data_IF_925694102536
#
_entry.id   IF_925694102536
#
_cell.length_a   1.000
_cell.length_b   1.000
_cell.length_c   1.000
_cell.angle_alpha   90.00
_cell.angle_beta   90.00
_cell.angle_gamma   90.00
#
_symmetry.space_group_name_H-M   'P 1'
#
loop_
_entity.id
_entity.type
_entity.pdbx_description
1 polymer ?
#
# COMPACT_ATOMS: atom_id res chain seq x y z
N UNK A 1 0.55 19.94 15.83
CA UNK A 1 0.69 18.30 16.08
C UNK A 1 -0.20 18.03 14.71
N UNK A 2 0.10 18.10 13.21
CA UNK A 2 0.23 17.52 12.36
C UNK A 2 -0.70 16.15 12.52
N UNK A 3 -1.94 16.39 12.79
CA UNK A 3 -3.02 14.91 12.52
C UNK A 3 -3.64 13.88 11.46
N UNK A 4 -2.75 14.10 10.59
CA UNK A 4 -3.12 12.93 9.45
C UNK A 4 -1.40 12.53 8.50
N UNK A 5 -0.86 12.12 9.40
CA UNK A 5 0.13 11.41 8.94
C UNK A 5 0.29 9.92 9.10
N UNK A 6 -0.53 9.18 7.77
CA UNK A 6 -0.82 7.55 7.75
C UNK A 6 0.87 6.91 8.11
N UNK A 7 0.37 6.21 8.37
CA UNK A 7 1.33 5.16 8.94
C UNK A 7 1.47 3.47 8.07
N UNK A 8 2.38 3.39 7.55
CA UNK A 8 2.45 2.34 7.05
C UNK A 8 1.63 0.73 7.36
N UNK A 9 1.14 0.00 7.17
CA UNK A 9 0.53 -0.36 7.03
C UNK A 9 0.92 -1.88 7.42
N UNK A 10 2.07 -2.56 6.75
CA UNK A 10 3.40 -3.33 6.92
C UNK A 10 4.19 -3.28 8.07
N UNK A 11 4.70 -1.95 8.27
CA UNK A 11 6.07 -1.67 8.86
C UNK A 11 5.29 -0.75 10.61
N UNK A 12 4.66 -0.22 10.20
CA UNK A 12 4.04 1.16 11.05
C UNK A 12 4.61 2.64 10.26
N UNK A 13 5.69 2.42 10.20
CA UNK A 13 6.50 3.57 9.69
C UNK A 13 5.61 5.01 9.23
N UNK A 14 6.08 6.11 9.43
CA UNK A 14 5.44 7.51 9.02
C UNK A 14 5.50 7.29 7.20
N UNK A 15 4.43 7.00 6.63
CA UNK A 15 4.28 7.47 5.04
C UNK A 15 4.71 8.44 5.14
N UNK A 16 5.94 8.89 4.70
CA UNK A 16 6.59 10.27 4.07
C UNK A 16 6.46 9.83 3.08
N UNK A 17 6.57 9.45 1.68
CA UNK A 17 5.84 9.65 -0.04
C UNK A 17 3.87 9.17 -0.01
N UNK A 18 3.42 10.03 -0.51
CA UNK A 18 1.99 9.87 -0.79
C UNK A 18 2.23 9.32 -2.11
N UNK A 19 1.50 7.80 -2.06
CA UNK A 19 0.93 7.37 -3.92
C UNK A 19 1.49 5.96 -3.74
N UNK A 20 2.35 4.91 -2.94
CA UNK A 20 2.33 3.59 -2.34
C UNK A 20 1.39 2.97 -1.54
N UNK A 21 -0.12 3.48 -2.88
CA UNK A 21 -0.97 2.58 -1.92
C UNK A 21 -1.15 0.57 -3.02
N UNK A 22 -2.06 -0.03 -2.26
CA UNK A 22 -2.40 -1.14 -2.95
C UNK A 22 -3.84 -1.51 -2.95
N UNK A 23 -4.30 -1.57 -3.55
CA UNK A 23 -5.55 -1.92 -3.23
C UNK A 23 -5.80 -3.73 -3.20
N UNK A 24 -6.40 -3.95 -1.79
CA UNK A 24 -7.05 -5.18 -1.70
C UNK A 24 -8.45 -5.48 -1.17
N UNK A 25 -8.55 -6.76 -1.52
CA UNK A 25 -10.35 -6.98 -1.12
C UNK A 25 -10.45 -6.37 0.58
N UNK A 26 -9.45 -6.44 1.65
CA UNK A 26 -10.12 -5.66 2.26
C UNK A 26 -9.81 -4.19 2.35
N UNK A 27 -9.79 -3.36 1.05
CA UNK A 27 -9.65 -2.19 0.99
C UNK A 27 -8.15 -1.56 0.61
N UNK A 28 -8.17 -0.13 0.74
CA UNK A 28 -6.85 0.09 0.29
C UNK A 28 -6.00 0.59 1.10
N UNK A 29 -4.13 -0.10 1.17
CA UNK A 29 -3.60 -0.05 2.18
C UNK A 29 -2.51 0.81 1.66
N UNK A 30 -2.09 1.29 2.79
CA UNK A 30 -1.11 2.70 2.36
C UNK A 30 0.63 2.03 2.56
N UNK A 31 1.39 2.65 2.18
CA UNK A 31 2.73 1.45 2.53
C UNK A 31 4.01 3.27 2.34
N UNK A 32 4.99 3.01 3.26
CA UNK A 32 5.92 3.77 3.04
C UNK A 32 7.18 4.20 1.93
N UNK A 33 7.65 2.83 1.50
CA UNK A 33 7.95 2.17 0.62
C UNK A 33 7.78 1.37 -0.47
N UNK A 34 8.08 1.31 -2.19
CA UNK A 34 7.74 0.22 -2.56
C UNK A 34 8.02 -1.27 -2.25
N UNK A 35 9.01 -1.37 -1.84
CA UNK A 35 9.24 -2.92 -0.73
C UNK A 35 8.37 -3.26 0.27
N UNK A 36 7.40 -2.53 1.07
CA UNK A 36 6.70 -2.68 2.21
C UNK A 36 5.55 -2.97 1.27
N UNK A 37 4.99 -2.08 0.02
CA UNK A 37 4.04 -2.79 -0.79
C UNK A 37 4.02 -4.23 -1.58
N UNK A 38 5.45 -4.43 -1.95
CA UNK A 38 6.07 -5.86 -2.62
C UNK A 38 5.69 -6.82 -1.70
N UNK A 39 6.21 -6.77 -0.92
CA UNK A 39 6.32 -7.94 0.81
C UNK A 39 4.85 -7.65 0.99
N UNK A 40 4.21 -6.55 0.98
CA UNK A 40 2.50 -6.75 1.61
C UNK A 40 2.06 -7.68 0.77
N UNK A 41 2.02 -7.36 -0.89
CA UNK A 41 1.73 -8.33 -2.37
C UNK A 41 1.86 -9.93 -2.04
N UNK A 42 2.92 -9.67 -1.49
CA UNK A 42 3.43 -11.37 -1.54
C UNK A 42 2.91 -12.10 -0.36
N UNK A 43 2.77 -11.48 0.80
CA UNK A 43 2.36 -12.05 2.09
C UNK A 43 0.75 -12.24 2.26
N UNK A 44 0.13 -11.16 1.05
CA UNK A 44 -1.20 -11.60 1.33
C UNK A 44 -1.93 -11.73 -0.29
N UNK A 45 -1.24 -12.54 -0.84
CA UNK A 45 -1.08 -12.70 -2.60
C UNK A 45 -3.23 -13.13 -2.18
N UNK A 46 -3.14 -13.86 -1.75
CA UNK A 46 -4.88 -13.97 -1.81
C UNK A 46 -5.68 -13.27 -1.47
N UNK A 47 -5.42 -12.15 -0.77
CA UNK A 47 -6.25 -11.01 -1.16
C UNK A 47 -6.04 -9.80 -1.79
N UNK A 48 -5.23 -10.15 -2.86
CA UNK A 48 -5.48 -9.52 -3.98
C UNK A 48 -7.00 -9.42 -4.74
N UNK A 49 -7.10 -8.62 -5.18
CA UNK A 49 -8.50 -8.49 -6.09
C UNK A 49 -8.31 -9.60 -7.39
N UNK A 50 -8.53 -9.97 -7.73
CA UNK A 50 -8.68 -11.17 -9.09
C UNK A 50 -8.43 -10.52 -10.64
N UNK A 51 -8.69 -9.00 -10.64
CA UNK A 51 -7.75 -7.96 -11.51
C UNK A 51 -6.73 -6.52 -11.44
N UNK A 52 -5.65 -6.87 -11.36
CA UNK A 52 -5.13 -5.43 -11.84
C UNK A 52 -5.70 -4.30 -12.44
N UNK A 53 -6.29 -3.32 -12.57
CA UNK A 53 -6.58 -2.06 -13.26
C UNK A 53 -5.39 -1.38 -13.23
N UNK A 54 -4.02 -1.63 -14.31
CA UNK A 54 -3.29 -0.45 -14.49
C UNK A 54 -2.78 0.39 -13.24
N UNK A 55 -1.16 0.00 -12.80
CA UNK A 55 -0.08 1.10 -12.83
C UNK A 55 0.04 2.08 -13.59
N UNK A 56 -1.25 3.15 -14.50
CA UNK A 56 -0.79 4.21 -15.35
C UNK A 56 0.30 5.23 -15.00
N UNK A 57 1.93 4.62 -15.51
CA UNK A 57 2.51 5.85 -15.61
C UNK A 57 2.99 6.22 -16.67
N UNK A 58 2.06 6.91 -17.00
CA UNK A 58 2.42 8.15 -18.15
C UNK A 58 3.05 9.47 -17.96
#
# INVERSE_FOLDING_TARGET
MNKNKRNCDLCGLPVEILGITLLTNEGQKSFCCEGCKGIYKMLHDDLMPLEPKKDNKS
#
